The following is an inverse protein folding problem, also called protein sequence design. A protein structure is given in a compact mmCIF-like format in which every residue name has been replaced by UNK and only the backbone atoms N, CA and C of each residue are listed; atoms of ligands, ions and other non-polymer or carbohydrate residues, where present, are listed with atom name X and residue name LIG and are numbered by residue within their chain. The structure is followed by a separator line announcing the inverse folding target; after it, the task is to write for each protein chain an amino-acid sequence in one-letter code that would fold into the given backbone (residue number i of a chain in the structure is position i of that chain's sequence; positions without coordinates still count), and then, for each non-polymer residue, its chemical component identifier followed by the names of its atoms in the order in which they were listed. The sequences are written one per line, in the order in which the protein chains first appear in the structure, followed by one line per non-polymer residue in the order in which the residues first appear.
data_IF_931722542136
#
_entry.id   IF_931722542136
#
_cell.length_a   1.000
_cell.length_b   1.000
_cell.length_c   1.000
_cell.angle_alpha   90.00
_cell.angle_beta   90.00
_cell.angle_gamma   90.00
#
_symmetry.space_group_name_H-M   'P 1'
#
loop_
_entity.id
_entity.type
_entity.pdbx_description
1 polymer ?
#
# COMPACT_ATOMS: atom_id res chain seq x y z
N UNK A 1 0.06 -3.77 7.49
CA UNK A 1 1.04 -3.77 6.79
C UNK A 1 2.04 -2.71 7.73
N UNK A 2 1.75 -1.22 7.60
CA UNK A 2 2.92 -0.50 7.84
C UNK A 2 2.79 -0.48 9.37
N UNK A 3 2.53 -0.99 10.75
CA UNK A 3 2.74 -1.21 11.51
C UNK A 3 3.64 -2.42 11.80
N UNK A 4 3.48 -2.97 11.61
CA UNK A 4 4.82 -4.66 10.82
C UNK A 4 5.73 -4.58 10.36
N UNK A 5 6.11 -3.07 9.22
CA UNK A 5 7.25 -2.71 8.58
C UNK A 5 7.78 -1.81 9.36
N UNK A 6 7.16 -1.03 10.36
CA UNK A 6 8.31 -0.30 11.32
C UNK A 6 8.41 -0.69 12.83
N UNK A 7 7.83 -2.05 13.00
CA UNK A 7 8.07 -3.42 13.98
C UNK A 7 9.30 -4.00 13.56
N UNK A 8 9.16 -3.79 11.87
CA UNK A 8 10.46 -4.82 11.51
C UNK A 8 11.97 -3.93 11.11
N UNK A 9 11.80 -2.37 11.63
CA UNK A 9 12.63 -1.68 11.28
C UNK A 9 12.67 -0.40 10.47
N UNK A 10 11.69 -0.51 9.69
CA UNK A 10 11.67 -0.07 8.13
C UNK A 10 11.14 1.49 8.45
N UNK A 11 11.72 2.36 7.54
CA UNK A 11 11.37 3.74 7.71
C UNK A 11 10.08 3.74 6.78
N UNK A 12 9.17 4.26 6.77
CA UNK A 12 7.88 3.91 5.92
C UNK A 12 7.79 5.44 5.39
N UNK A 13 7.47 5.92 3.83
CA UNK A 13 6.64 6.88 3.20
C UNK A 13 5.28 6.03 2.67
N UNK A 14 4.07 6.58 3.71
CA UNK A 14 2.70 5.92 3.47
C UNK A 14 2.11 7.09 2.25
N UNK A 15 2.26 6.44 1.34
CA UNK A 15 1.58 7.36 0.11
C UNK A 15 0.01 6.52 -0.14
N UNK A 16 -0.76 7.35 0.53
CA UNK A 16 -1.94 6.88 0.81
C UNK A 16 -3.39 7.55 0.03
N UNK A 17 -4.52 7.62 0.07
CA UNK A 17 -5.83 7.61 -0.62
C UNK A 17 -6.45 8.81 0.98
N UNK A 18 -6.76 10.19 0.54
CA UNK A 18 -7.72 10.90 1.67
C UNK A 18 -8.93 10.17 1.56
N UNK A 19 -9.23 10.13 3.53
CA UNK A 19 -10.48 9.76 3.89
C UNK A 19 -10.22 8.12 3.61
N UNK A 20 -9.07 7.62 3.45
CA UNK A 20 -8.88 5.76 3.91
C UNK A 20 -8.30 5.24 5.17
N UNK A 21 -8.09 4.35 5.40
CA UNK A 21 -7.50 3.42 6.66
C UNK A 21 -6.06 3.97 7.06
N UNK A 22 -5.84 4.02 7.83
CA UNK A 22 -4.45 4.69 8.02
C UNK A 22 -3.92 3.57 9.31
N UNK A 23 -2.59 3.79 9.30
CA UNK A 23 -1.98 2.58 9.98
C UNK A 23 -2.00 3.10 11.47
N UNK A 24 -2.22 2.29 12.52
CA UNK A 24 -3.31 2.08 13.99
C UNK A 24 -4.44 2.43 13.83
N UNK A 25 -5.02 3.02 12.90
CA UNK A 25 -7.01 3.09 12.67
C UNK A 25 -7.63 1.95 13.23
N UNK A 26 -7.02 0.42 12.44
CA UNK A 26 -7.84 -0.59 11.96
C UNK A 26 -8.60 -1.06 13.61
N UNK A 27 -8.13 -0.80 14.65
CA UNK A 27 -8.52 -1.37 15.97
C UNK A 27 -9.96 -0.36 16.17
N UNK A 28 -10.01 0.93 15.89
CA UNK A 28 -10.29 1.94 16.42
C UNK A 28 -12.20 1.89 15.64
N UNK A 29 -12.91 2.02 16.04
CA UNK A 29 -14.63 2.60 15.61
C UNK A 29 -14.65 3.39 14.50
N UNK A 30 -15.15 3.21 13.24
CA UNK A 30 -15.03 4.05 12.08
C UNK A 30 -15.73 5.94 12.80
N UNK A 31 -16.15 5.69 13.16
CA UNK A 31 -16.12 7.20 14.15
C UNK A 31 -15.60 7.42 15.41
N UNK A 32 -14.13 7.61 15.37
CA UNK A 32 -13.30 7.47 16.15
C UNK A 32 -13.57 8.71 17.20
N UNK A 33 -13.98 10.18 16.79
CA UNK A 33 -14.22 10.95 17.45
C UNK A 33 -15.74 10.67 18.70
N UNK A 34 -16.62 10.20 17.80
CA UNK A 34 -18.18 10.25 18.25
C UNK A 34 -18.37 9.16 19.42
N UNK A 35 -17.41 7.91 18.95
CA UNK A 35 -17.33 6.31 19.68
C UNK A 35 -16.24 6.31 20.43
N UNK A 36 -15.32 6.93 20.74
CA UNK A 36 -14.04 6.37 21.47
C UNK A 36 -14.27 8.00 22.83
N UNK A 37 -14.61 8.72 22.73
CA UNK A 37 -14.54 9.42 23.53
C UNK A 37 -16.22 10.13 23.84
N UNK A 38 -15.87 10.55 25.78
CA UNK A 38 -17.55 11.24 26.07
C UNK A 38 -17.11 12.40 26.84
N UNK A 39 -18.50 12.73 27.28
CA UNK A 39 -18.17 13.68 28.25
C UNK A 39 -18.66 13.66 29.54
N UNK A 40 -17.38 13.80 30.24
CA UNK A 40 -17.99 13.86 32.09
C UNK A 40 -18.77 14.82 32.64
N UNK A 41 -18.92 14.93 33.66
CA UNK A 41 -19.91 15.83 34.40
C UNK A 41 -19.24 17.17 34.62
N UNK A 42 -17.97 17.98 34.02
CA UNK A 42 -17.33 18.90 34.51
C UNK A 42 -17.59 19.75 32.68
N UNK A 43 -18.12 18.96 31.95
CA UNK A 43 -17.38 19.24 30.59
C UNK A 43 -15.94 19.03 29.93
N UNK A 44 -15.54 17.71 30.77
CA UNK A 44 -14.12 17.71 30.43
C UNK A 44 -14.87 16.39 29.29
N UNK A 45 -13.55 16.26 28.12
CA UNK A 45 -13.36 14.98 27.12
C UNK A 45 -12.67 13.76 27.40
N UNK A 46 -13.34 13.10 28.04
CA UNK A 46 -12.24 11.38 27.78
C UNK A 46 -12.49 10.27 27.15
N UNK A 47 -11.47 9.53 27.47
CA UNK A 47 -11.95 8.47 26.39
C UNK A 47 -12.87 7.15 27.50
N UNK A 48 -13.65 6.61 26.39
CA UNK A 48 -14.61 5.68 27.22
C UNK A 48 -14.00 4.56 27.62
N UNK A 49 -14.05 4.02 28.36
CA UNK A 49 -13.49 2.52 29.20
C UNK A 49 -13.21 1.83 28.06
N UNK A 50 -14.37 1.19 27.21
CA UNK A 50 -14.22 0.35 26.12
C UNK A 50 -13.28 0.33 24.96
N UNK A 51 -12.42 1.74 24.83
CA UNK A 51 -12.07 1.44 23.77
C UNK A 51 -10.28 2.15 24.01
N UNK A 52 -10.56 2.72 25.10
CA UNK A 52 -9.77 3.34 26.36
C UNK A 52 -7.97 2.70 25.92
N UNK A 53 -8.14 1.71 26.01
CA UNK A 53 -6.26 0.61 25.62
C UNK A 53 -6.23 0.93 23.98
N UNK A 54 -6.94 0.34 23.38
CA UNK A 54 -7.13 0.19 21.91
C UNK A 54 -6.42 1.93 21.71
N UNK A 55 -7.36 2.59 22.09
CA UNK A 55 -7.17 3.89 21.53
C UNK A 55 -5.44 4.55 22.38
N UNK A 56 -5.58 4.26 23.24
CA UNK A 56 -4.10 4.56 24.00
C UNK A 56 -3.23 4.19 23.21
N UNK A 57 -2.84 2.79 22.84
CA UNK A 57 -2.06 1.89 22.37
C UNK A 57 -1.60 2.37 20.73
N UNK A 58 -2.89 2.78 19.98
CA UNK A 58 -3.07 3.96 18.79
C UNK A 58 -1.99 4.97 18.85
N UNK A 59 -2.21 5.75 19.86
CA UNK A 59 -1.87 6.98 19.95
C UNK A 59 -0.41 7.16 20.09
N UNK A 60 -0.46 6.10 20.87
CA UNK A 60 1.54 5.78 21.24
C UNK A 60 2.25 5.42 20.13
N UNK A 61 1.88 4.33 19.79
CA UNK A 61 2.44 3.63 18.54
C UNK A 61 2.49 4.98 17.52
N UNK A 62 1.71 5.04 17.31
CA UNK A 62 1.70 6.54 16.18
C UNK A 62 2.97 8.10 17.02
N UNK A 63 2.71 8.19 17.85
CA UNK A 63 3.86 8.75 18.14
C UNK A 63 5.21 8.59 17.94
N UNK A 64 5.02 7.70 18.64
CA UNK A 64 6.81 7.19 18.61
C UNK A 64 6.92 7.02 16.99
N UNK A 65 6.56 6.42 16.26
CA UNK A 65 6.81 5.85 14.57
C UNK A 65 6.49 7.40 13.97
N UNK A 66 6.34 8.52 14.29
CA UNK A 66 6.65 10.12 13.75
C UNK A 66 7.75 10.70 14.83
N UNK A 67 7.98 10.52 16.18
CA UNK A 67 8.94 11.02 16.72
C UNK A 67 9.83 10.46 16.20
N UNK A 68 10.12 9.31 16.16
CA UNK A 68 11.68 8.29 15.79
C UNK A 68 11.91 8.74 14.01
N UNK A 69 11.13 9.18 13.33
CA UNK A 69 11.12 9.79 11.92
C UNK A 69 10.73 8.62 11.51
N UNK A 70 10.25 7.47 11.69
CA UNK A 70 10.12 6.30 10.50
C UNK A 70 8.84 6.16 10.01
N UNK A 71 7.53 7.23 10.09
CA UNK A 71 6.82 7.25 9.47
C UNK A 71 5.98 8.92 8.65
N UNK A 72 6.49 8.56 7.04
CA UNK A 72 6.07 10.05 6.95
C UNK A 72 4.68 9.81 5.71
N UNK A 73 3.63 10.33 5.76
CA UNK A 73 2.52 10.12 5.13
C UNK A 73 1.96 11.33 4.72
N UNK A 74 2.09 11.10 2.91
CA UNK A 74 1.35 11.60 1.79
C UNK A 74 0.54 11.17 1.47
N UNK A 75 -0.60 12.46 0.88
CA UNK A 75 -2.35 11.97 0.50
C UNK A 75 -2.16 12.79 -0.85
N UNK A 76 -3.48 11.01 -1.67
CA UNK A 76 -3.58 12.44 -3.12
C UNK A 76 -5.09 11.36 -2.77
N UNK A 77 -6.21 12.13 -4.03
CA UNK A 77 -6.94 11.99 -4.11
C UNK A 77 -6.88 11.69 -5.87
N UNK A 78 -6.57 12.49 -6.73
CA UNK A 78 -6.38 11.84 -7.89
C UNK A 78 -5.54 11.01 -8.67
N UNK A 79 -5.76 10.29 -9.67
CA UNK A 79 -4.33 9.76 -10.71
C UNK A 79 -3.39 10.59 -10.79
N UNK A 80 -3.42 11.34 -11.10
CA UNK A 80 -2.41 12.73 -11.28
C UNK A 80 -1.37 13.07 -10.67
N UNK A 81 -2.44 13.44 -9.39
CA UNK A 81 -1.66 13.78 -7.72
C UNK A 81 -0.90 12.19 -7.23
N UNK A 82 -1.60 11.30 -6.96
CA UNK A 82 -0.51 9.82 -7.29
C UNK A 82 0.56 9.44 -8.10
N UNK A 83 0.30 9.81 -9.42
CA UNK A 83 1.37 9.01 -10.65
C UNK A 83 2.79 10.50 -10.19
N UNK A 84 2.52 11.81 -10.18
CA UNK A 84 3.66 12.66 -9.72
C UNK A 84 4.18 12.58 -8.22
N UNK A 85 3.52 12.37 -7.27
CA UNK A 85 3.75 11.86 -6.04
C UNK A 85 4.83 10.61 -5.93
N UNK A 86 4.51 9.21 -6.88
CA UNK A 86 4.81 8.35 -6.91
C UNK A 86 6.61 8.41 -7.43
N UNK A 87 6.06 9.14 -8.99
CA UNK A 87 8.03 9.66 -9.71
C UNK A 87 8.22 10.33 -8.32
N UNK A 88 8.27 11.42 -7.66
CA UNK A 88 8.79 12.34 -6.64
C UNK A 88 9.84 11.35 -5.76
N UNK A 89 8.85 10.45 -5.13
CA UNK A 89 9.00 9.59 -4.16
C UNK A 89 10.55 8.73 -4.60
N UNK A 90 9.80 7.97 -5.52
CA UNK A 90 10.47 6.88 -6.52
C UNK A 90 12.02 7.49 -6.53
N UNK A 91 12.00 8.48 -7.24
CA UNK A 91 13.18 9.26 -8.27
C UNK A 91 14.02 9.27 -6.51
N UNK A 92 13.64 9.91 -5.53
CA UNK A 92 13.93 10.36 -4.12
C UNK A 92 14.95 9.19 -3.46
N UNK A 93 13.86 7.77 -3.81
CA UNK A 93 14.79 7.01 -3.09
C UNK A 93 15.46 6.00 -4.00
N UNK A 94 15.95 6.64 -5.12
CA UNK A 94 16.93 5.79 -5.75
C UNK A 94 18.02 5.52 -5.21
N UNK A 95 18.64 6.90 -4.53
CA UNK A 95 20.12 6.94 -3.46
C UNK A 95 19.82 5.58 -2.57
N UNK A 96 18.84 5.23 -2.26
CA UNK A 96 19.05 4.16 -1.21
C UNK A 96 19.42 3.10 -1.45
N UNK A 97 19.04 2.39 -3.56
CA UNK A 97 19.80 1.35 -4.15
C UNK A 97 18.88 0.06 -3.77
N UNK A 98 19.67 -1.06 -3.65
CA UNK A 98 18.49 -2.13 -3.27
C UNK A 98 18.66 -2.11 -1.64
N UNK A 99 18.59 -0.98 -0.99
CA UNK A 99 17.96 -0.91 0.71
C UNK A 99 16.05 -0.37 0.21
N UNK A 100 16.22 0.16 -0.57
CA UNK A 100 14.92 0.55 -0.91
C UNK A 100 13.91 -0.32 -1.57
N UNK A 101 12.84 -0.31 -1.01
CA UNK A 101 11.38 -1.45 -0.80
C UNK A 101 10.75 -0.61 -1.74
N UNK A 102 9.39 -0.69 -2.50
CA UNK A 102 8.40 -0.08 -2.98
C UNK A 102 7.36 -1.47 -2.66
N UNK A 103 6.28 -1.08 -2.03
CA UNK A 103 4.87 -1.67 -1.77
C UNK A 103 3.97 -1.62 -2.32
N UNK A 104 3.62 -1.64 -3.65
CA UNK A 104 2.59 -1.00 -4.08
C UNK A 104 1.36 -1.63 -3.89
N UNK A 105 0.61 -1.32 -2.79
CA UNK A 105 -0.60 -1.98 -2.67
C UNK A 105 -2.11 -0.99 -3.09
N UNK A 106 -1.61 0.28 -3.58
CA UNK A 106 -2.83 1.22 -4.15
C UNK A 106 -3.53 0.57 -5.30
N UNK A 107 -4.86 0.62 -5.19
CA UNK A 107 -5.93 -0.09 -6.14
C UNK A 107 -5.25 1.59 -6.94
N UNK A 108 -4.75 1.32 -8.16
CA UNK A 108 -4.70 2.46 -9.34
C UNK A 108 -5.79 2.55 -10.43
N UNK A 109 -6.32 3.54 -10.95
CA UNK A 109 -7.21 3.86 -12.23
C UNK A 109 -6.65 3.10 -13.30
N UNK A 110 -6.73 2.34 -14.03
CA UNK A 110 -6.41 1.70 -15.41
C UNK A 110 -6.52 2.68 -16.74
N UNK A 111 -7.59 3.48 -16.33
CA UNK A 111 -7.95 4.46 -17.33
C UNK A 111 -8.25 5.71 -16.78
N UNK A 112 -8.16 6.61 -17.18
CA UNK A 112 -8.38 8.48 -17.09
C UNK A 112 -8.75 9.42 -18.34
N UNK A 113 -9.41 10.58 -17.97
CA UNK A 113 -9.89 11.35 -18.99
C UNK A 113 -8.57 12.35 -18.91
N UNK A 114 -7.87 12.57 -19.93
CA UNK A 114 -6.79 13.51 -20.25
C UNK A 114 -7.12 14.84 -20.46
N UNK A 115 -6.07 15.54 -19.51
CA UNK A 115 -6.74 16.94 -18.91
C UNK A 115 -7.09 18.09 -19.97
N UNK A 116 -6.82 17.39 -21.12
CA UNK A 116 -6.72 18.75 -22.55
C UNK A 116 -8.42 18.14 -23.07
N UNK A 117 -8.95 16.97 -22.60
CA UNK A 117 -10.56 16.76 -23.04
C UNK A 117 -11.00 16.79 -21.51
N UNK A 118 -10.95 16.66 -20.81
CA UNK A 118 -11.82 17.39 -18.88
C UNK A 118 -12.88 18.59 -19.71
N UNK A 119 -14.04 18.26 -19.22
CA UNK A 119 -14.69 19.29 -19.17
C UNK A 119 -14.74 20.23 -17.79
N UNK A 120 -14.81 21.34 -18.38
CA UNK A 120 -14.42 22.16 -17.19
C UNK A 120 -15.79 22.18 -16.48
N UNK A 121 -17.25 22.26 -16.79
CA UNK A 121 -18.33 22.48 -16.10
C UNK A 121 -18.74 21.00 -15.99
N UNK A 122 -19.78 20.90 -15.34
CA UNK A 122 -20.89 19.70 -15.00
C UNK A 122 -21.49 19.64 -16.79
N UNK A 123 -21.01 17.73 -16.33
CA UNK A 123 -21.90 17.91 -17.88
C UNK A 123 -23.13 17.42 -17.84
N UNK A 124 -23.75 18.24 -18.92
CA UNK A 124 -25.81 18.33 -18.88
C UNK A 124 -26.24 17.30 -19.51
N UNK A 125 -27.38 16.36 -18.65
CA UNK A 125 -28.07 15.44 -18.32
C UNK A 125 -29.42 15.30 -19.46
N UNK A 126 -29.14 16.78 -20.45
CA UNK A 126 -30.56 16.95 -21.13
C UNK A 126 -30.31 16.40 -22.57
N UNK A 127 -29.34 15.78 -22.79
CA UNK A 127 -28.85 15.73 -24.11
C UNK A 127 -28.99 13.99 -25.06
N UNK A 128 -29.20 13.87 -24.24
CA UNK A 128 -29.58 11.91 -24.33
C UNK A 128 -28.23 11.47 -23.47
N UNK A 129 -28.11 9.72 -24.38
CA UNK A 129 -27.08 8.99 -23.43
C UNK A 129 -25.81 9.73 -23.38
N UNK A 130 -25.26 9.25 -21.70
CA UNK A 130 -23.93 9.84 -22.09
C UNK A 130 -22.86 8.82 -22.46
N UNK A 131 -21.89 9.25 -23.11
CA UNK A 131 -20.84 8.38 -23.77
C UNK A 131 -19.47 9.14 -23.00
N UNK A 132 -18.64 7.94 -22.58
CA UNK A 132 -17.59 8.85 -22.02
C UNK A 132 -16.27 7.84 -22.56
N UNK A 133 -15.51 8.15 -23.44
CA UNK A 133 -14.57 7.72 -23.62
C UNK A 133 -13.42 7.75 -22.95
N UNK A 134 -12.20 7.25 -22.36
CA UNK A 134 -11.48 6.99 -21.48
C UNK A 134 -9.97 6.24 -22.08
N UNK A 135 -8.94 7.40 -21.86
CA UNK A 135 -7.53 6.89 -21.84
C UNK A 135 -7.00 6.13 -21.45
N UNK A 136 -6.21 4.64 -21.45
CA UNK A 136 -5.37 4.02 -20.82
C UNK A 136 -4.22 4.89 -19.83
N UNK A 137 -4.14 4.59 -19.03
CA UNK A 137 -2.96 5.06 -17.83
C UNK A 137 -1.58 4.76 -17.92
N UNK A 138 -0.68 5.48 -18.76
CA UNK A 138 0.70 4.77 -18.39
C UNK A 138 1.17 4.02 -17.63
N UNK A 139 2.16 3.00 -18.19
CA UNK A 139 2.47 1.64 -17.72
C UNK A 139 3.84 2.39 -16.56
N UNK A 140 3.80 2.54 -15.32
CA UNK A 140 3.98 3.08 -14.77
C UNK A 140 5.31 2.36 -13.84
N UNK A 141 4.96 1.29 -13.54
CA UNK A 141 5.64 -0.04 -13.11
C UNK A 141 7.17 -0.15 -13.77
N UNK A 142 6.63 -0.01 -14.45
CA UNK A 142 7.96 0.12 -15.64
C UNK A 142 9.10 0.79 -15.83
N UNK A 143 8.76 2.09 -15.12
CA UNK A 143 9.30 3.38 -15.29
C UNK A 143 10.16 3.36 -13.96
N UNK A 144 9.39 2.90 -12.95
CA UNK A 144 9.71 2.70 -11.41
C UNK A 144 10.85 1.71 -11.61
N UNK A 145 10.60 0.49 -12.55
CA UNK A 145 11.78 -0.53 -12.41
C UNK A 145 13.19 -0.66 -13.32
N UNK A 146 13.06 0.80 -14.58
CA UNK A 146 13.75 0.98 -15.57
C UNK A 146 14.88 2.64 -15.17
N UNK A 147 14.17 3.60 -14.54
CA UNK A 147 14.72 5.00 -14.74
C UNK A 147 14.44 5.62 -13.16
N UNK A 148 13.64 5.08 -12.21
CA UNK A 148 13.50 6.09 -11.47
C UNK A 148 14.04 5.17 -10.59
N UNK A 149 13.81 4.13 -10.05
CA UNK A 149 14.51 3.54 -8.45
C UNK A 149 14.68 1.76 -8.96
N UNK A 150 15.71 1.37 -10.00
CA UNK A 150 16.14 0.19 -10.64
C UNK A 150 16.35 -0.76 -9.86
N UNK A 151 17.37 -0.62 -8.80
CA UNK A 151 18.04 -1.25 -8.08
C UNK A 151 16.85 -1.41 -6.58
N UNK A 152 15.53 -1.05 -6.62
CA UNK A 152 14.88 -1.46 -5.06
C UNK A 152 14.03 -2.54 -5.61
N UNK A 153 13.76 -2.75 -4.08
CA UNK A 153 13.05 -3.98 -3.87
C UNK A 153 11.51 -3.85 -4.25
N UNK A 154 10.95 -3.95 -5.57
CA UNK A 154 9.73 -3.59 -6.00
C UNK A 154 8.37 -4.71 -5.80
N UNK A 155 7.14 -4.22 -5.08
CA UNK A 155 6.19 -5.36 -4.82
C UNK A 155 4.68 -4.95 -5.27
N UNK A 156 4.62 -5.62 -6.37
CA UNK A 156 2.93 -5.28 -6.18
C UNK A 156 2.14 -6.25 -6.04
N UNK A 157 0.30 -5.61 -6.10
CA UNK A 157 -0.44 -6.34 -6.17
C UNK A 157 -1.30 -6.72 -6.65
N UNK A 158 -1.85 -7.96 -7.16
CA UNK A 158 -2.92 -8.70 -7.41
C UNK A 158 -4.21 -9.19 -6.81
N UNK A 159 -5.29 -7.99 -6.72
CA UNK A 159 -6.80 -8.62 -6.38
C UNK A 159 -7.44 -9.49 -7.87
N UNK A 160 -7.93 -10.08 -7.48
CA UNK A 160 -9.06 -10.94 -8.61
C UNK A 160 -10.50 -11.62 -7.43
N UNK A 161 -11.27 -11.66 -7.84
CA UNK A 161 -12.31 -12.45 -7.81
C UNK A 161 -12.94 -14.04 -8.13
N UNK A 162 -11.27 -14.55 -8.98
CA UNK A 162 -11.87 -15.69 -9.39
C UNK A 162 -9.87 -16.39 -9.15
N UNK A 163 -9.95 -16.88 -8.42
CA UNK A 163 -8.97 -18.09 -8.41
C UNK A 163 -7.84 -18.65 -9.68
N UNK A 164 -8.66 -18.54 -10.25
CA UNK A 164 -8.51 -20.10 -11.56
C UNK A 164 -7.11 -18.69 -12.33
N UNK A 165 -7.97 -17.67 -12.54
CA UNK A 165 -6.90 -16.49 -13.15
C UNK A 165 -5.64 -15.73 -12.52
N UNK A 166 -6.10 -15.85 -11.16
CA UNK A 166 -5.70 -15.28 -10.46
C UNK A 166 -3.82 -15.18 -10.59
N UNK A 167 -3.57 -16.62 -10.26
CA UNK A 167 -2.12 -17.18 -10.66
C UNK A 167 -1.62 -16.64 -11.78
N UNK A 168 -2.14 -16.97 -12.50
CA UNK A 168 -2.09 -16.74 -14.21
C UNK A 168 -1.51 -15.22 -14.41
N UNK A 169 -2.54 -14.05 -13.73
CA UNK A 169 -2.24 -12.73 -13.76
C UNK A 169 -1.05 -12.72 -13.06
N UNK A 170 -1.03 -12.54 -12.08
CA UNK A 170 0.07 -12.68 -10.94
C UNK A 170 1.72 -13.15 -11.47
N UNK A 171 1.37 -13.96 -12.26
CA UNK A 171 2.92 -14.08 -12.85
C UNK A 171 3.17 -13.25 -14.21
N UNK A 172 1.74 -13.29 -15.37
CA UNK A 172 2.12 -12.02 -16.08
C UNK A 172 2.28 -10.71 -15.39
N UNK A 173 1.96 -10.43 -14.28
CA UNK A 173 2.46 -8.72 -13.92
C UNK A 173 3.65 -9.07 -13.45
N UNK A 174 4.19 -10.13 -12.81
CA UNK A 174 5.84 -10.32 -12.37
C UNK A 174 6.83 -10.27 -13.46
N UNK A 175 6.65 -10.89 -14.43
CA UNK A 175 7.47 -10.91 -15.61
C UNK A 175 7.28 -9.37 -16.88
N UNK A 176 6.16 -9.00 -16.87
CA UNK A 176 5.81 -7.81 -17.56
C UNK A 176 6.38 -6.71 -16.87
N UNK A 177 6.65 -6.49 -15.46
CA UNK A 177 6.64 -5.51 -14.75
C UNK A 177 8.45 -5.43 -14.21
N UNK A 178 8.53 -6.62 -14.32
CA UNK A 178 9.79 -7.46 -14.04
C UNK A 178 9.92 -6.80 -12.41
N UNK A 179 8.93 -7.23 -11.49
CA UNK A 179 8.47 -6.84 -10.57
C UNK A 179 9.65 -8.04 -9.45
N UNK A 180 9.72 -7.97 -8.18
CA UNK A 180 10.43 -9.08 -7.22
C UNK A 180 9.61 -10.09 -6.32
N UNK A 181 8.60 -9.54 -6.56
CA UNK A 181 7.16 -10.30 -5.99
C UNK A 181 5.90 -9.71 -6.46
N UNK A 182 4.81 -10.36 -6.59
CA UNK A 182 3.41 -10.18 -6.46
C UNK A 182 2.38 -10.39 -5.15
N UNK A 183 2.08 -10.08 -4.71
CA UNK A 183 1.15 -10.93 -3.52
C UNK A 183 -0.70 -10.43 -4.23
N UNK A 184 -1.19 -11.64 -4.33
CA UNK A 184 -2.03 -11.85 -5.15
C UNK A 184 -3.47 -12.56 -4.19
N UNK A 185 -4.11 -11.52 -3.84
CA UNK A 185 -5.45 -12.31 -2.75
C UNK A 185 -6.63 -12.23 -3.83
N UNK A 186 -7.63 -13.48 -3.14
CA UNK A 186 -8.85 -13.59 -3.60
C UNK A 186 -9.38 -12.56 -2.72
N UNK A 187 -10.66 -11.61 -3.16
CA UNK A 187 -11.81 -10.62 -2.50
C UNK A 187 -12.32 -11.64 -1.15
N UNK A 188 -12.73 -12.38 -1.30
CA UNK A 188 -13.17 -13.72 -0.66
C UNK A 188 -11.82 -13.69 0.71
N UNK A 189 -10.64 -13.60 0.84
CA UNK A 189 -10.03 -15.08 1.20
C UNK A 189 -9.35 -13.70 1.65
N UNK A 190 -8.83 -12.14 1.28
CA UNK A 190 -7.96 -11.57 1.33
C UNK A 190 -7.15 -11.27 2.92
N UNK A 191 -8.33 -11.46 3.81
CA UNK A 191 -7.95 -11.13 5.63
C UNK A 191 -7.17 -12.93 6.05
N UNK A 192 -7.35 -14.03 5.09
CA UNK A 192 -7.44 -14.74 5.86
C UNK A 192 -5.71 -15.66 5.14
N UNK A 193 -5.84 -14.93 4.07
CA UNK A 193 -4.67 -15.94 3.41
C UNK A 193 -4.88 -14.31 1.50
N UNK A 194 -3.27 -14.93 1.54
CA UNK A 194 -2.51 -14.23 0.66
C UNK A 194 -1.26 -14.97 -0.66
N UNK A 195 -1.87 -15.29 -1.42
CA UNK A 195 -0.56 -15.59 -2.35
C UNK A 195 0.50 -15.31 -3.00
N UNK A 196 1.92 -15.59 -2.72
CA UNK A 196 2.67 -14.68 -2.79
C UNK A 196 3.90 -15.28 -4.17
N UNK A 197 4.08 -14.86 -5.17
CA UNK A 197 4.68 -14.74 -6.36
C UNK A 197 5.94 -14.32 -6.63
N UNK A 198 6.93 -15.38 -6.28
CA UNK A 198 8.63 -14.71 -6.24
C UNK A 198 9.29 -15.00 -6.92
N UNK A 199 10.04 -15.41 -8.62
CA UNK A 199 10.66 -16.10 -9.86
C UNK A 199 10.02 -16.82 -9.78
N UNK A 200 9.87 -18.28 -9.56
CA UNK A 200 9.28 -19.59 -9.72
C UNK A 200 8.40 -19.88 -8.78
N UNK A 201 8.42 -19.56 -7.22
CA UNK A 201 8.31 -19.87 -6.30
C UNK A 201 6.44 -19.46 -6.08
N UNK A 202 5.83 -20.18 -5.88
CA UNK A 202 4.47 -19.88 -5.74
C UNK A 202 4.09 -20.23 -3.90
N UNK A 203 4.07 -19.11 -2.84
CA UNK A 203 4.10 -19.24 -1.53
C UNK A 203 2.54 -18.66 -0.45
N UNK A 204 1.66 -19.73 -0.04
CA UNK A 204 0.72 -19.82 0.55
C UNK A 204 0.87 -19.02 1.75
N UNK A 205 0.70 -17.81 2.16
CA UNK A 205 1.29 -17.35 3.43
C UNK A 205 -0.26 -16.97 3.75
N UNK A 206 -0.92 -17.52 5.44
CA UNK A 206 -1.63 -17.45 5.81
C UNK A 206 -1.90 -16.82 7.27
N UNK A 207 -3.08 -16.43 7.68
CA UNK A 207 -3.09 -16.05 9.06
C UNK A 207 -3.05 -16.93 10.28
N UNK A 208 -2.07 -16.67 11.15
CA UNK A 208 -1.47 -17.52 12.21
C UNK A 208 -3.10 -18.51 13.26
N UNK A 209 -3.48 -17.27 13.50
CA UNK A 209 -4.51 -17.45 14.41
C UNK A 209 -5.96 -16.43 14.19
N UNK A 210 -7.25 -16.79 14.39
CA UNK A 210 -8.21 -15.96 13.87
C UNK A 210 -8.38 -14.62 14.77
N UNK A 211 -7.20 -14.11 15.97
CA UNK A 211 -7.18 -13.16 16.18
C UNK A 211 -5.78 -12.15 15.71
N UNK A 212 -4.89 -12.66 14.76
CA UNK A 212 -3.87 -12.46 13.62
C UNK A 212 -4.50 -11.54 12.86
N UNK A 213 -3.20 -10.58 12.36
CA UNK A 213 -3.69 -10.54 11.08
C UNK A 213 -2.57 -11.26 9.76
N UNK A 214 -3.22 -11.47 8.57
CA UNK A 214 -2.21 -12.06 7.52
C UNK A 214 -1.15 -11.20 7.56
N UNK A 215 -0.97 -9.75 7.61
CA UNK A 215 -0.37 -8.78 7.22
C UNK A 215 1.14 -9.28 8.19
N UNK A 216 0.73 -9.86 9.48
CA UNK A 216 2.26 -10.11 10.39
C UNK A 216 3.15 -11.11 9.28
N UNK A 217 2.97 -12.45 8.67
CA UNK A 217 3.56 -13.10 8.49
C UNK A 217 3.69 -12.92 7.40
N UNK A 218 2.89 -12.31 6.05
CA UNK A 218 3.32 -11.19 5.00
C UNK A 218 4.47 -10.48 4.66
N UNK A 219 4.99 -9.79 6.29
CA UNK A 219 5.52 -8.93 6.24
C UNK A 219 7.22 -9.50 6.40
N UNK A 220 6.91 -10.37 7.76
CA UNK A 220 8.14 -11.48 7.82
C UNK A 220 8.64 -12.22 6.34
N UNK A 221 7.72 -12.92 5.83
CA UNK A 221 8.23 -13.10 4.25
C UNK A 221 8.64 -11.94 3.36
N UNK A 222 8.39 -10.82 3.39
CA UNK A 222 8.99 -9.63 2.66
C UNK A 222 10.19 -9.40 2.80
N UNK A 223 10.23 -8.99 4.50
CA UNK A 223 11.67 -8.56 5.04
C UNK A 223 12.71 -10.10 4.80
N UNK A 224 12.06 -11.03 4.96
CA UNK A 224 13.21 -12.01 4.06
C UNK A 224 13.93 -12.03 2.67
N UNK A 225 12.82 -11.78 2.18
CA UNK A 225 12.96 -11.34 0.75
C UNK A 225 13.97 -10.72 0.33
N UNK A 226 13.45 -9.18 0.77
CA UNK A 226 14.25 -8.06 1.17
C UNK A 226 15.65 -8.21 1.73
N UNK A 227 16.28 -8.74 2.86
CA UNK A 227 17.36 -8.65 3.48
C UNK A 227 18.13 -9.66 2.12
N UNK A 228 17.91 -10.36 1.57
CA UNK A 228 18.02 -11.42 0.33
C UNK A 228 18.22 -10.97 -1.01
N UNK A 229 17.88 -10.24 -1.23
CA UNK A 229 18.14 -8.81 -2.35
C UNK A 229 19.14 -7.79 -1.82
N UNK A 230 19.29 -7.27 -0.91
CA UNK A 230 20.79 -6.31 -0.13
C UNK A 230 21.81 -7.37 -0.49
N UNK A 231 21.94 -8.28 0.14
CA UNK A 231 22.94 -9.06 0.18
C UNK A 231 23.32 -9.46 -0.99
N UNK A 232 22.54 -9.84 -2.14
CA UNK A 232 23.21 -10.36 -3.57
C UNK A 232 24.03 -9.51 -4.20
N UNK A 233 23.34 -8.42 -4.17
CA UNK A 233 23.78 -6.92 -4.66
C UNK A 233 25.19 -6.83 -4.20
N UNK A 234 25.73 -6.65 -2.96
CA UNK A 234 26.56 -6.49 -1.90
C UNK A 234 28.12 -7.55 -2.56
N UNK A 235 27.79 -8.97 -2.84
CA UNK A 235 28.33 -9.53 -3.76
C UNK A 235 28.95 -8.84 -4.97
N UNK A 236 27.60 -8.89 -5.78
CA UNK A 236 28.18 -8.45 -7.26
C UNK A 236 28.82 -6.72 -6.90
N UNK A 237 28.88 -6.19 -5.81
CA UNK A 237 29.76 -4.94 -6.69
C UNK A 237 31.23 -5.20 -5.25
N UNK A 238 31.30 -6.29 -4.88
CA UNK A 238 33.16 -6.72 -4.70
C UNK A 238 33.86 -7.43 -5.42
N UNK A 239 33.75 -7.45 -6.50
CA UNK A 239 33.97 -8.27 -8.11
C UNK A 239 34.25 -7.05 -8.70
#
# INVERSE_FOLDING_TARGET
MCRYFVKAGYAIIFLHRRGTYQPYRRSLPEDTLLDCFELTSGSQIQARSSHAEGLERAIRDHQAAVEAGCLLRITFTTIFEYLQILRMVATSMNSLGTHGMFYLAAAVSDFYVPWDSMAEHKIQSGAGPLDMSLAPVPKMLSMLRKEWAPMAFCISFKLETDAKILLEKANIALRKYKVHMVVANELSTRKEQVIVITGNDVITVQRENPHSDVEKPLVDLIVERHMAHTQQSSDLSSI
#
